data_IF_475069365806
#
_entry.id   IF_475069365806
#
_cell.length_a   1.000
_cell.length_b   1.000
_cell.length_c   1.000
_cell.angle_alpha   90.00
_cell.angle_beta   90.00
_cell.angle_gamma   90.00
#
_symmetry.space_group_name_H-M   'P 1'
#
loop_
_entity.id
_entity.type
_entity.pdbx_description
1 polymer ?
#
# COMPACT_ATOMS: atom_id res chain seq x y z
N UNK A 1 35.98 14.81 44.47
CA UNK A 1 35.27 13.01 44.09
C UNK A 1 33.96 13.42 44.28
N UNK A 2 33.41 14.62 44.30
CA UNK A 2 31.98 15.23 44.19
C UNK A 2 31.01 15.53 42.97
N UNK A 3 32.09 16.00 41.95
CA UNK A 3 31.45 16.43 41.04
C UNK A 3 30.69 15.32 39.99
N UNK A 4 31.54 13.85 40.19
CA UNK A 4 31.49 13.08 39.29
C UNK A 4 29.54 12.29 39.75
N UNK A 5 29.50 12.32 41.15
CA UNK A 5 28.08 11.93 41.33
C UNK A 5 26.68 12.85 40.69
N UNK A 6 26.95 14.03 41.14
CA UNK A 6 25.73 14.61 41.01
C UNK A 6 25.27 14.86 39.05
N UNK A 7 26.57 13.92 38.04
CA UNK A 7 26.65 14.23 37.22
C UNK A 7 25.93 12.74 36.01
N UNK A 8 25.87 12.42 37.27
CA UNK A 8 25.69 10.17 36.80
C UNK A 8 24.08 10.65 37.38
N UNK A 9 23.71 11.17 38.65
CA UNK A 9 22.01 11.58 38.55
C UNK A 9 21.30 12.08 37.68
N UNK A 10 21.71 13.24 37.26
CA UNK A 10 21.01 14.22 36.54
C UNK A 10 20.85 13.18 34.65
N UNK A 11 21.88 12.56 34.66
CA UNK A 11 21.75 11.19 33.39
C UNK A 11 20.48 10.38 33.61
N UNK A 12 20.95 9.71 34.60
CA UNK A 12 19.73 8.96 35.15
C UNK A 12 18.28 9.47 35.09
N UNK A 13 17.72 10.58 35.19
CA UNK A 13 16.57 11.30 35.42
C UNK A 13 15.61 11.83 34.40
N UNK A 14 17.04 12.01 33.07
CA UNK A 14 16.16 11.89 31.66
C UNK A 14 15.54 10.56 30.75
N UNK A 15 16.12 9.38 30.69
CA UNK A 15 15.39 8.62 30.54
C UNK A 15 14.03 8.30 31.34
N UNK A 16 14.55 8.83 32.93
CA UNK A 16 12.99 8.50 33.34
C UNK A 16 12.23 9.18 32.89
N UNK A 17 12.46 10.15 32.68
CA UNK A 17 11.29 11.61 32.47
C UNK A 17 10.62 11.03 30.99
N UNK A 18 11.46 10.03 29.86
CA UNK A 18 11.17 10.13 28.15
C UNK A 18 10.54 8.97 28.97
N UNK A 19 10.64 8.08 29.70
CA UNK A 19 9.54 7.16 29.82
C UNK A 19 8.38 7.26 30.42
N UNK A 20 8.26 8.36 31.65
CA UNK A 20 7.51 8.77 31.77
C UNK A 20 6.35 9.19 30.57
N UNK A 21 7.26 10.31 30.24
CA UNK A 21 6.31 10.53 28.66
C UNK A 21 5.95 9.73 28.28
N UNK A 22 6.32 9.04 27.47
CA UNK A 22 6.40 7.74 26.69
C UNK A 22 4.45 7.04 27.85
N UNK A 23 5.01 6.48 28.28
CA UNK A 23 3.51 6.01 29.00
C UNK A 23 2.36 6.96 29.20
N UNK A 24 2.62 8.17 29.79
CA UNK A 24 1.94 8.89 29.58
C UNK A 24 1.08 8.97 28.47
N UNK A 25 1.78 9.33 27.42
CA UNK A 25 1.39 9.46 25.59
C UNK A 25 0.51 8.32 25.54
N UNK A 26 1.27 7.19 25.61
CA UNK A 26 0.57 5.57 25.20
C UNK A 26 -0.94 5.71 26.41
N UNK A 27 -0.70 5.89 27.43
CA UNK A 27 -2.32 5.54 28.02
C UNK A 27 -2.99 6.90 28.20
N UNK A 28 -2.79 7.77 28.16
CA UNK A 28 -3.14 9.45 28.16
C UNK A 28 -3.80 9.89 27.36
N UNK A 29 -3.42 9.37 26.20
CA UNK A 29 -3.86 10.07 24.53
C UNK A 29 -4.86 8.59 23.82
N UNK A 30 -5.71 9.55 23.10
CA UNK A 30 -6.26 8.45 22.25
C UNK A 30 -5.81 7.50 21.15
N UNK A 31 -5.71 6.31 21.01
CA UNK A 31 -5.06 6.06 19.97
C UNK A 31 -5.86 6.76 18.58
N UNK A 32 -4.46 7.15 18.01
CA UNK A 32 -4.91 7.90 16.56
C UNK A 32 -5.70 6.70 15.57
N UNK A 33 -7.02 7.27 15.76
CA UNK A 33 -8.16 6.61 14.28
C UNK A 33 -7.59 7.10 13.17
N UNK A 34 -7.21 6.14 12.40
CA UNK A 34 -7.60 6.46 10.52
C UNK A 34 -8.31 7.47 10.50
N UNK A 35 -8.93 8.85 9.80
CA UNK A 35 -9.63 9.08 9.38
C UNK A 35 -9.49 9.27 8.02
N UNK A 36 -10.21 8.82 6.82
CA UNK A 36 -10.27 8.75 5.28
C UNK A 36 -10.64 9.79 5.08
N UNK A 37 -10.31 10.17 4.23
CA UNK A 37 -10.94 11.37 3.23
C UNK A 37 -11.92 10.73 2.36
N UNK A 38 -12.21 9.42 2.31
CA UNK A 38 -13.53 8.50 1.73
C UNK A 38 -13.18 8.77 0.23
N UNK A 39 -11.76 8.72 -0.23
CA UNK A 39 -11.24 9.02 -1.70
C UNK A 39 -11.97 7.69 -2.72
N UNK A 40 -11.62 6.41 -2.26
CA UNK A 40 -11.82 5.55 -2.57
C UNK A 40 -13.54 5.39 -3.34
N UNK A 41 -14.22 5.85 -2.38
CA UNK A 41 -15.77 5.67 -3.03
C UNK A 41 -16.42 6.55 -4.13
N UNK A 42 -15.43 7.83 -3.67
CA UNK A 42 -15.30 8.66 -5.09
C UNK A 42 -14.61 8.28 -6.54
N UNK A 43 -13.45 7.51 -6.33
CA UNK A 43 -12.90 7.35 -7.47
C UNK A 43 -13.65 6.27 -8.39
N UNK A 44 -13.75 7.03 -9.88
CA UNK A 44 -14.39 6.19 -10.84
C UNK A 44 -13.82 5.45 -11.55
N UNK A 45 -13.32 4.12 -11.11
CA UNK A 45 -12.22 3.31 -11.41
C UNK A 45 -13.61 2.39 -12.43
N UNK A 46 -13.19 2.28 -13.96
CA UNK A 46 -14.19 1.86 -14.73
C UNK A 46 -14.30 0.50 -14.67
N UNK A 47 -15.45 -0.17 -15.11
CA UNK A 47 -15.93 -1.66 -15.18
C UNK A 47 -14.90 -2.40 -16.56
N UNK A 48 -15.04 -1.13 -17.69
CA UNK A 48 -15.01 -1.30 -18.89
C UNK A 48 -13.96 -0.53 -19.37
N UNK A 49 -12.78 -1.20 -19.74
CA UNK A 49 -11.60 -0.34 -20.16
C UNK A 49 -10.41 -1.00 -21.16
N UNK A 50 -11.38 -0.60 -22.53
CA UNK A 50 -10.12 -1.00 -23.71
C UNK A 50 -9.90 -2.68 -24.25
N UNK A 51 -11.48 -3.41 -23.91
CA UNK A 51 -11.38 -4.35 -23.84
C UNK A 51 -11.20 -5.65 -22.78
N UNK A 52 -10.84 -4.87 -21.66
CA UNK A 52 -10.80 -5.52 -20.86
C UNK A 52 -12.57 -5.75 -19.75
N UNK A 53 -13.30 -6.35 -19.20
CA UNK A 53 -14.63 -6.51 -18.41
C UNK A 53 -14.35 -6.83 -17.10
N UNK A 54 -14.74 -5.81 -15.90
CA UNK A 54 -14.41 -5.50 -15.07
C UNK A 54 -15.46 -6.03 -13.68
N UNK A 55 -15.59 -7.10 -13.16
CA UNK A 55 -16.88 -7.51 -11.94
C UNK A 55 -15.89 -7.17 -10.72
N UNK A 56 -16.95 -6.34 -9.71
CA UNK A 56 -16.87 -6.44 -8.73
C UNK A 56 -16.80 -7.81 -7.80
N UNK A 57 -15.72 -7.81 -7.15
CA UNK A 57 -15.72 -9.33 -6.13
C UNK A 57 -16.51 -8.82 -5.16
N UNK A 58 -17.65 -9.73 -4.52
CA UNK A 58 -18.02 -9.62 -3.50
C UNK A 58 -17.36 -10.45 -2.20
N UNK A 59 -16.84 -10.06 -1.37
CA UNK A 59 -15.93 -10.59 -0.54
C UNK A 59 -16.34 -9.86 0.81
N UNK A 60 -16.90 -11.21 1.41
CA UNK A 60 -17.43 -10.39 2.93
C UNK A 60 -16.64 -10.90 3.84
N UNK A 61 -15.84 -9.48 3.63
CA UNK A 61 -14.60 -8.81 4.32
C UNK A 61 -15.22 -8.84 5.87
N UNK A 62 -15.11 -9.60 7.08
CA UNK A 62 -15.69 -9.54 8.25
C UNK A 62 -14.72 -8.53 8.77
N UNK A 63 -14.94 -7.34 8.25
CA UNK A 63 -14.00 -6.21 8.92
C UNK A 63 -14.25 -5.38 9.98
N UNK A 64 -14.99 -6.53 11.09
CA UNK A 64 -15.39 -5.98 12.28
C UNK A 64 -14.22 -5.90 13.53
N UNK A 65 -13.45 -6.70 13.51
CA UNK A 65 -12.78 -6.72 14.63
C UNK A 65 -11.34 -5.50 14.57
N UNK A 66 -10.76 -5.43 16.05
CA UNK A 66 -9.97 -4.24 16.30
C UNK A 66 -8.82 -4.42 15.19
N UNK A 67 -8.61 -4.86 14.43
CA UNK A 67 -7.11 -5.36 13.92
C UNK A 67 -7.64 -4.87 12.26
N UNK A 68 -9.07 -4.39 12.37
CA UNK A 68 -9.32 -3.97 10.86
C UNK A 68 -9.28 -2.51 11.04
N UNK A 69 -9.34 -1.74 11.96
CA UNK A 69 -9.59 -0.16 12.68
C UNK A 69 -8.56 0.64 11.51
N UNK A 70 -7.56 0.42 10.73
CA UNK A 70 -6.49 0.86 10.31
C UNK A 70 -7.53 1.16 8.92
N UNK A 71 -8.55 -0.13 8.23
CA UNK A 71 -9.05 0.28 6.73
C UNK A 71 -10.07 0.49 7.19
N UNK A 72 -10.02 2.13 5.80
CA UNK A 72 -11.37 2.26 5.61
C UNK A 72 -12.91 1.76 4.70
N UNK A 73 -12.21 1.39 4.01
CA UNK A 73 -12.76 0.92 2.48
C UNK A 73 -11.74 -0.24 1.38
N UNK A 74 -12.10 -0.71 0.80
CA UNK A 74 -11.30 -1.68 -0.22
C UNK A 74 -12.26 -2.04 -1.28
N UNK A 75 -11.86 -1.95 -2.28
CA UNK A 75 -12.14 -2.85 -3.94
C UNK A 75 -11.29 -3.31 -4.00
N UNK A 76 -12.19 -4.66 -4.46
CA UNK A 76 -11.75 -5.59 -5.26
C UNK A 76 -12.14 -6.06 -6.41
N UNK A 77 -11.71 -6.28 -7.43
CA UNK A 77 -12.19 -6.42 -9.29
C UNK A 77 -11.42 -7.73 -9.95
N UNK A 78 -12.20 -8.08 -10.31
CA UNK A 78 -11.72 -9.06 -11.19
C UNK A 78 -11.59 -8.54 -12.81
N UNK A 79 -10.79 -8.16 -13.52
CA UNK A 79 -10.46 -7.44 -14.97
C UNK A 79 -10.02 -8.66 -15.48
N UNK A 80 -11.30 -9.24 -17.13
CA UNK A 80 -10.95 -10.22 -18.08
C UNK A 80 -10.78 -9.81 -19.22
N UNK A 81 -9.86 -9.91 -19.65
CA UNK A 81 -9.47 -9.30 -21.58
C UNK A 81 -10.32 -10.07 -22.41
N UNK A 82 -10.26 -9.82 -23.73
CA UNK A 82 -10.50 -10.14 -24.47
C UNK A 82 -10.24 -12.03 -24.99
N UNK A 83 -8.92 -11.90 -24.79
CA UNK A 83 -8.14 -13.20 -24.54
C UNK A 83 -8.41 -14.39 -23.39
N UNK A 84 -9.59 -14.02 -23.08
CA UNK A 84 -10.06 -14.58 -21.60
C UNK A 84 -9.02 -14.56 -20.36
N UNK A 85 -7.65 -14.07 -20.39
CA UNK A 85 -7.41 -13.92 -19.81
C UNK A 85 -7.19 -13.03 -18.37
N UNK A 86 -7.13 -13.08 -16.77
CA UNK A 86 -7.90 -12.58 -16.05
C UNK A 86 -6.66 -12.23 -15.04
N UNK A 87 -6.97 -10.89 -14.40
CA UNK A 87 -6.30 -10.05 -13.16
C UNK A 87 -7.23 -9.74 -12.32
N UNK A 88 -6.76 -9.32 -10.75
CA UNK A 88 -7.58 -8.88 -10.24
C UNK A 88 -6.74 -7.63 -9.40
N UNK A 89 -7.62 -6.15 -9.51
CA UNK A 89 -7.17 -5.46 -8.91
C UNK A 89 -7.90 -5.14 -7.80
N UNK A 90 -7.01 -4.75 -6.66
CA UNK A 90 -7.29 -4.21 -5.27
C UNK A 90 -7.37 -3.24 -5.14
N UNK A 91 -7.89 -2.48 -4.54
CA UNK A 91 -7.64 -0.94 -3.88
C UNK A 91 -7.76 -1.04 -2.43
N UNK A 92 -7.21 -0.57 -1.81
CA UNK A 92 -7.36 -0.76 -0.08
C UNK A 92 -7.05 0.66 0.79
N UNK A 93 -8.22 1.45 1.18
CA UNK A 93 -8.27 2.43 1.33
C UNK A 93 -8.13 2.58 3.57
N UNK A 94 -6.50 2.67 3.31
CA UNK A 94 -6.07 2.46 5.09
C UNK A 94 -5.08 3.64 5.68
N UNK A 95 -5.46 3.67 6.66
CA UNK A 95 -4.08 4.51 7.24
C UNK A 95 -2.86 3.73 7.85
N UNK A 96 -2.62 2.47 7.79
CA UNK A 96 -1.39 1.67 8.18
C UNK A 96 -1.62 0.44 6.94
N UNK A 97 -0.86 -0.02 6.03
CA UNK A 97 -0.96 -1.17 5.31
C UNK A 97 0.07 -2.20 6.06
N UNK A 98 -0.36 -3.34 5.89
CA UNK A 98 0.39 -4.49 6.25
C UNK A 98 1.28 -5.09 4.76
N UNK A 99 2.41 -5.44 5.54
CA UNK A 99 3.46 -5.94 3.95
C UNK A 99 2.78 -7.02 3.56
N UNK A 100 2.50 -7.08 2.05
CA UNK A 100 1.94 -8.32 1.11
C UNK A 100 2.83 -9.47 1.98
N UNK A 101 4.07 -9.34 1.35
CA UNK A 101 4.80 -10.39 1.71
C UNK A 101 4.60 -11.33 2.47
N UNK A 102 4.51 -10.23 4.15
CA UNK A 102 4.03 -10.93 5.64
C UNK A 102 3.22 -11.50 5.34
N UNK A 103 1.42 -10.98 5.00
CA UNK A 103 0.52 -11.57 4.95
C UNK A 103 0.56 -12.75 4.32
N UNK A 104 1.16 -12.72 2.66
CA UNK A 104 1.19 -14.10 1.92
C UNK A 104 2.00 -15.06 2.66
N UNK A 105 2.70 -14.71 3.13
CA UNK A 105 3.51 -15.88 4.67
C UNK A 105 2.67 -16.53 5.35
N UNK A 106 1.82 -15.48 6.01
CA UNK A 106 1.07 -16.09 6.98
C UNK A 106 0.09 -16.76 7.03
N UNK A 107 -0.30 -16.71 5.18
CA UNK A 107 -1.05 -17.65 4.44
C UNK A 107 -1.06 -18.71 4.22
N UNK A 108 0.15 -19.47 4.04
CA UNK A 108 0.91 -20.37 3.91
C UNK A 108 1.19 -20.10 2.49
N UNK A 109 1.39 -19.07 2.15
CA UNK A 109 2.27 -18.66 0.38
C UNK A 109 3.37 -19.07 0.28
N UNK A 110 4.43 -19.63 -0.01
CA UNK A 110 5.83 -19.58 -0.55
C UNK A 110 6.15 -18.28 -1.12
N UNK A 111 6.79 -17.55 -0.55
CA UNK A 111 7.50 -16.33 -1.56
C UNK A 111 8.62 -15.75 -2.06
N UNK A 112 8.85 -15.54 -3.09
CA UNK A 112 9.84 -14.77 -4.23
C UNK A 112 9.69 -13.62 -4.13
N UNK A 113 10.29 -12.62 -3.16
CA UNK A 113 10.85 -10.80 -3.84
C UNK A 113 11.42 -11.44 -5.44
N UNK A 114 10.59 -10.29 -5.92
CA UNK A 114 11.26 -10.07 -7.23
C UNK A 114 11.95 -8.45 -7.02
N UNK A 115 12.40 -8.23 -8.36
CA UNK A 115 12.75 -6.82 -8.74
C UNK A 115 11.77 -5.86 -8.57
N UNK A 116 12.26 -4.54 -7.81
CA UNK A 116 10.88 -3.26 -7.99
C UNK A 116 10.74 -2.69 -9.57
N UNK A 117 9.68 -2.83 -9.86
CA UNK A 117 9.12 -2.34 -10.84
C UNK A 117 8.99 -0.88 -11.43
N UNK A 118 9.43 -0.43 -12.42
CA UNK A 118 9.12 1.80 -12.98
C UNK A 118 8.19 1.13 -13.78
N UNK A 119 7.28 1.52 -13.64
CA UNK A 119 5.82 1.63 -14.46
C UNK A 119 5.76 3.14 -15.04
N UNK A 120 5.60 3.32 -16.66
CA UNK A 120 5.46 4.36 -17.27
C UNK A 120 3.70 4.83 -17.69
N UNK A 121 3.22 5.46 -16.84
CA UNK A 121 1.44 5.36 -17.18
C UNK A 121 1.52 6.78 -17.72
N UNK A 122 0.78 6.86 -19.18
CA UNK A 122 0.73 8.45 -19.80
C UNK A 122 1.90 9.56 -19.11
N UNK A 123 1.32 10.54 -18.17
CA UNK A 123 2.64 11.28 -17.83
C UNK A 123 3.27 11.25 -16.70
N UNK A 124 3.45 9.95 -15.77
CA UNK A 124 3.42 9.57 -14.24
C UNK A 124 4.40 8.02 -14.72
N UNK A 125 5.57 8.42 -13.52
CA UNK A 125 6.72 7.18 -13.61
C UNK A 125 6.56 7.10 -12.21
N UNK A 126 6.23 5.97 -11.57
CA UNK A 126 6.03 5.23 -10.19
C UNK A 126 6.77 4.08 -10.47
N UNK A 127 7.43 3.95 -9.12
CA UNK A 127 8.08 2.59 -8.47
C UNK A 127 6.96 1.45 -7.68
N UNK A 128 6.98 -0.14 -8.12
CA UNK A 128 6.05 -0.65 -7.39
C UNK A 128 6.86 -1.84 -7.04
N UNK A 129 6.38 -2.69 -6.38
CA UNK A 129 7.07 -3.47 -5.90
C UNK A 129 6.81 -4.93 -6.49
N UNK A 130 7.46 -5.73 -6.49
CA UNK A 130 6.69 -7.28 -7.06
C UNK A 130 7.19 -8.27 -6.51
N UNK A 131 6.05 -9.18 -6.03
CA UNK A 131 6.60 -10.86 -5.61
C UNK A 131 5.80 -11.71 -6.30
N UNK A 132 6.50 -12.71 -6.29
CA UNK A 132 5.79 -14.13 -6.59
C UNK A 132 5.13 -14.65 -5.73
N UNK A 133 4.10 -15.31 -5.63
CA UNK A 133 3.27 -16.22 -4.39
C UNK A 133 2.87 -17.59 -5.17
N UNK A 134 3.15 -18.65 -4.26
CA UNK A 134 2.56 -19.87 -4.55
C UNK A 134 2.39 -20.86 -3.37
N UNK A 135 0.99 -21.85 -3.86
CA UNK A 135 0.48 -22.10 -2.60
C UNK A 135 -0.26 -23.59 -3.51
N UNK A 136 -0.10 -24.47 -3.37
CA UNK A 136 -0.39 -25.91 -3.96
C UNK A 136 -0.37 -25.62 -5.35
N UNK A 137 -1.20 -25.51 -6.19
CA UNK A 137 -1.05 -25.33 -7.31
C UNK A 137 -1.34 -24.10 -7.91
N UNK A 138 -1.99 -22.92 -6.81
CA UNK A 138 -2.18 -21.82 -7.19
C UNK A 138 -0.92 -20.65 -7.03
N UNK A 139 -0.70 -19.67 -7.88
CA UNK A 139 0.63 -18.83 -8.22
C UNK A 139 0.03 -17.41 -8.50
N UNK A 140 0.59 -16.59 -8.01
CA UNK A 140 0.51 -15.45 -8.16
C UNK A 140 1.40 -14.41 -8.18
N UNK A 141 1.54 -13.50 -9.42
CA UNK A 141 2.41 -12.35 -9.61
C UNK A 141 1.58 -11.10 -8.42
N UNK A 142 2.12 -10.92 -7.75
CA UNK A 142 1.75 -9.39 -6.88
C UNK A 142 2.52 -8.46 -6.91
N UNK A 143 1.74 -7.52 -7.87
CA UNK A 143 2.39 -6.28 -8.26
C UNK A 143 1.50 -4.89 -6.91
N UNK A 144 2.46 -4.25 -6.44
CA UNK A 144 1.97 -3.31 -5.61
C UNK A 144 2.72 -2.27 -5.24
N UNK A 145 2.19 -0.64 -5.07
CA UNK A 145 2.34 0.33 -4.78
C UNK A 145 1.47 0.89 -3.79
N UNK A 146 1.95 1.95 -2.98
CA UNK A 146 1.19 2.85 -2.02
C UNK A 146 1.32 3.95 -2.67
N UNK A 147 0.24 4.48 -2.35
CA UNK A 147 -0.45 6.34 -2.52
C UNK A 147 -0.68 7.00 -1.49
N UNK A 148 0.32 7.94 -0.69
CA UNK A 148 -0.33 8.71 0.03
C UNK A 148 -0.47 10.11 -0.39
N UNK A 149 -1.64 11.12 -0.43
CA UNK A 149 -1.91 12.60 -0.83
C UNK A 149 -1.50 12.79 -2.49
N UNK A 150 -1.49 11.77 -2.97
CA UNK A 150 -1.28 11.77 -4.86
C UNK A 150 0.29 11.73 -4.85
N UNK A 151 1.00 10.78 -3.71
CA UNK A 151 2.61 10.82 -3.95
C UNK A 151 2.91 9.09 -4.07
N UNK A 152 3.51 8.47 -4.99
CA UNK A 152 3.64 7.11 -4.58
C UNK A 152 4.89 7.45 -3.49
N UNK A 153 4.87 6.36 -2.41
CA UNK A 153 5.96 6.20 -1.16
C UNK A 153 6.40 4.79 -1.09
N UNK A 154 7.79 4.96 -0.66
CA UNK A 154 7.92 4.07 -0.61
C UNK A 154 7.50 3.08 0.89
N UNK A 155 7.80 2.04 1.47
CA UNK A 155 7.52 1.27 3.10
C UNK A 155 8.36 2.30 4.11
N UNK A 156 9.20 2.86 3.96
CA UNK A 156 10.38 3.50 4.70
C UNK A 156 9.70 5.13 5.12
N UNK A 157 8.98 5.37 3.96
CA UNK A 157 8.43 6.80 3.99
C UNK A 157 6.85 6.65 4.85
N UNK A 158 6.37 5.49 4.34
CA UNK A 158 4.68 5.14 4.90
C UNK A 158 4.82 5.43 6.36
N UNK A 159 5.93 4.53 7.08
CA UNK A 159 6.23 4.65 8.42
C UNK A 159 6.45 5.70 8.97
N UNK A 160 7.63 7.26 8.40
CA UNK A 160 7.54 8.07 9.39
C UNK A 160 6.08 8.78 9.15
N UNK A 161 5.55 8.98 7.65
CA UNK A 161 4.58 9.83 7.04
C UNK A 161 3.66 9.22 8.64
N UNK A 162 3.39 7.91 8.30
CA UNK A 162 2.51 7.04 9.48
C UNK A 162 2.67 8.10 10.96
N UNK A 163 4.06 7.71 11.79
CA UNK A 163 4.53 8.11 12.88
C UNK A 163 4.12 9.81 13.00
N UNK A 164 4.38 10.71 11.95
CA UNK A 164 3.29 11.96 11.74
C UNK A 164 2.49 12.44 11.93
N UNK A 165 1.76 11.98 11.02
CA UNK A 165 0.05 11.57 10.87
C UNK A 165 -0.17 11.24 12.34
N UNK A 166 -0.21 10.18 13.25
CA UNK A 166 -0.24 9.76 14.85
C UNK A 166 -0.24 10.79 15.26
N UNK A 167 1.18 11.63 15.30
CA UNK A 167 1.01 13.20 15.99
C UNK A 167 0.27 14.11 16.18
N UNK A 168 -0.42 14.06 14.89
CA UNK A 168 -1.04 15.58 14.19
C UNK A 168 -2.56 15.40 14.03
N UNK A 169 -2.81 14.01 13.77
CA UNK A 169 -4.40 13.89 13.58
C UNK A 169 -4.98 14.54 12.69
N UNK A 170 -4.04 14.65 11.20
CA UNK A 170 -4.48 14.91 10.20
C UNK A 170 -5.49 13.94 9.49
N UNK A 171 -6.40 14.01 8.51
CA UNK A 171 -7.17 13.36 7.77
C UNK A 171 -5.98 13.32 6.23
N UNK A 172 -5.98 11.99 5.81
CA UNK A 172 -5.25 11.81 4.44
C UNK A 172 -6.20 10.47 3.74
N UNK A 173 -5.57 10.60 2.44
CA UNK A 173 -6.06 9.78 1.08
C UNK A 173 -4.69 8.63 1.03
N UNK A 174 -4.82 7.66 2.10
CA UNK A 174 -4.09 6.34 1.83
C UNK A 174 -4.56 5.17 1.01
N UNK A 175 -4.45 5.43 -0.26
CA UNK A 175 -4.26 3.93 -0.89
C UNK A 175 -3.27 3.25 -1.13
N UNK A 176 -3.41 1.63 -1.08
CA UNK A 176 -2.62 0.37 -1.20
C UNK A 176 -3.22 0.40 -2.93
N UNK A 177 -2.49 -0.07 -3.97
CA UNK A 177 -2.70 -0.58 -5.29
C UNK A 177 -1.99 -1.93 -5.16
N UNK A 178 -2.92 -2.52 -5.60
CA UNK A 178 -2.08 -4.13 -6.10
C UNK A 178 -3.02 -4.80 -7.25
N UNK A 179 -1.98 -5.30 -7.89
CA UNK A 179 -2.64 -6.00 -8.97
C UNK A 179 -1.95 -7.24 -8.97
N UNK A 180 -3.13 -8.15 -8.86
CA UNK A 180 -2.79 -9.48 -8.60
C UNK A 180 -2.75 -10.63 -9.80
N UNK A 181 -2.13 -11.37 -10.98
CA UNK A 181 -2.22 -12.03 -12.03
C UNK A 181 -1.57 -13.23 -12.18
N UNK A 182 -2.60 -14.38 -11.63
CA UNK A 182 -2.28 -15.94 -12.05
C UNK A 182 -1.82 -16.05 -13.14
N UNK A 183 -0.02 -16.93 -12.27
CA UNK A 183 1.18 -17.22 -13.33
C UNK A 183 1.32 -18.58 -12.52
N UNK A 184 2.30 -19.25 -12.85
CA UNK A 184 3.26 -20.01 -12.98
C UNK A 184 4.70 -19.30 -12.76
N UNK A 185 5.65 -19.82 -11.90
CA UNK A 185 7.23 -19.26 -11.70
C UNK A 185 7.92 -19.29 -13.23
N UNK A 186 7.59 -19.83 -14.06
CA UNK A 186 8.27 -20.33 -15.22
C UNK A 186 7.63 -18.99 -16.70
N UNK A 187 6.13 -18.63 -15.68
CA UNK A 187 5.33 -17.88 -16.74
C UNK A 187 5.23 -16.11 -16.11
N UNK A 188 6.26 -16.09 -15.04
CA UNK A 188 6.09 -14.70 -14.82
C UNK A 188 5.96 -13.32 -15.61
N UNK A 189 6.78 -13.66 -16.64
CA UNK A 189 6.95 -12.12 -17.89
C UNK A 189 6.19 -12.07 -18.96
N UNK A 190 5.08 -13.36 -18.91
CA UNK A 190 3.82 -13.20 -19.44
C UNK A 190 2.82 -12.52 -18.80
N UNK A 191 2.60 -12.67 -16.93
CA UNK A 191 2.00 -12.20 -16.30
C UNK A 191 2.45 -11.11 -15.93
N UNK A 192 3.61 -10.15 -16.43
CA UNK A 192 4.16 -8.78 -16.15
C UNK A 192 3.56 -8.45 -17.40
N UNK A 193 3.75 -8.50 -18.32
CA UNK A 193 3.38 -7.94 -19.63
C UNK A 193 1.82 -7.35 -19.51
N UNK A 194 1.31 -8.37 -19.17
CA UNK A 194 -0.44 -8.69 -18.82
C UNK A 194 -0.74 -7.31 -18.00
N UNK A 195 -0.16 -7.52 -16.51
CA UNK A 195 -0.08 -6.21 -16.00
C UNK A 195 0.01 -4.98 -16.09
N UNK A 196 1.41 -4.86 -17.22
CA UNK A 196 1.75 -3.31 -17.64
C UNK A 196 0.66 -2.90 -18.92
N UNK A 197 0.16 -3.92 -19.57
CA UNK A 197 -0.99 -3.77 -20.63
C UNK A 197 -2.20 -2.85 -19.89
N UNK A 198 -2.70 -3.67 -19.10
CA UNK A 198 -3.78 -3.55 -17.91
C UNK A 198 -3.31 -1.74 -17.10
N UNK A 199 -1.99 -1.77 -16.63
CA UNK A 199 -2.22 -0.38 -15.94
C UNK A 199 -1.94 0.66 -16.95
N UNK A 200 -1.64 0.49 -17.84
CA UNK A 200 -1.55 1.52 -19.14
C UNK A 200 -3.05 1.75 -19.28
N UNK A 201 -3.86 0.86 -20.00
CA UNK A 201 -5.45 1.07 -20.36
C UNK A 201 -5.88 1.45 -18.79
N UNK A 202 -5.97 1.08 -18.03
CA UNK A 202 -6.72 1.73 -16.41
C UNK A 202 -6.27 2.99 -16.18
N UNK A 203 -4.46 3.62 -16.51
CA UNK A 203 -4.32 4.99 -16.55
C UNK A 203 -5.06 5.93 -17.71
N UNK A 204 -5.18 5.43 -18.68
CA UNK A 204 -5.83 6.29 -19.67
C UNK A 204 -7.48 6.31 -19.81
N UNK A 205 -7.63 5.41 -18.99
CA UNK A 205 -9.67 5.40 -19.03
C UNK A 205 -9.56 6.22 -17.74
N UNK A 206 -8.98 6.87 -16.64
CA UNK A 206 -9.07 7.56 -15.73
C UNK A 206 -8.87 8.91 -16.29
N UNK A 207 -9.37 10.20 -15.21
CA UNK A 207 -9.15 11.73 -15.50
C UNK A 207 -7.68 11.35 -14.54
N UNK A 208 -7.21 13.03 -15.10
CA UNK A 208 -6.18 12.92 -14.68
C UNK A 208 -5.93 13.32 -13.20
N UNK A 209 -7.18 13.97 -12.25
CA UNK A 209 -6.89 14.18 -10.83
C UNK A 209 -7.21 12.91 -10.39
N UNK A 210 -8.12 12.32 -10.63
CA UNK A 210 -8.34 10.70 -10.03
C UNK A 210 -7.00 9.59 -10.76
N UNK A 211 -6.60 9.37 -11.55
CA UNK A 211 -5.27 8.81 -11.91
C UNK A 211 -4.04 9.41 -10.40
N UNK A 212 -4.04 10.55 -10.04
CA UNK A 212 -2.96 10.95 -9.79
C UNK A 212 -3.38 10.13 -7.56
N UNK A 213 -4.77 9.78 -7.90
CA UNK A 213 -4.76 9.16 -6.40
C UNK A 213 -4.29 7.58 -6.41
N UNK A 214 -4.02 6.47 -7.68
CA UNK A 214 -3.91 5.39 -7.54
C UNK A 214 -2.43 5.51 -8.04
N UNK A 215 -1.89 6.75 -9.15
CA UNK A 215 -0.37 6.05 -9.73
C UNK A 215 0.49 7.27 -9.26
N UNK A 216 -0.24 8.41 -8.60
CA UNK A 216 0.55 9.64 -8.33
C UNK A 216 0.95 10.61 -9.28
N UNK A 217 1.46 11.96 -8.55
CA UNK A 217 0.85 13.04 -9.28
C UNK A 217 1.97 13.26 -10.81
N UNK A 218 1.49 14.04 -11.72
CA UNK A 218 2.63 13.62 -12.73
C UNK A 218 3.54 14.08 -12.60
N UNK A 219 5.02 13.50 -13.45
CA UNK A 219 6.57 13.87 -13.49
C UNK A 219 6.58 14.03 -12.12
N UNK A 220 5.84 13.19 -11.51
CA UNK A 220 6.83 12.78 -9.84
C UNK A 220 7.51 11.48 -10.20
N UNK A 221 9.11 11.42 -10.19
CA UNK A 221 9.53 10.26 -10.21
C UNK A 221 10.34 10.11 -8.78
N UNK A 222 9.79 8.77 -7.93
CA UNK A 222 10.46 8.64 -6.67
C UNK A 222 11.55 8.26 -6.46
N UNK A 223 12.68 9.45 -6.44
CA UNK A 223 13.85 8.74 -6.52
C UNK A 223 14.19 7.91 -5.13
N UNK A 224 14.43 6.89 -5.60
CA UNK A 224 14.52 5.68 -4.40
C UNK A 224 16.43 5.47 -4.97
N UNK A 225 16.91 6.17 -4.45
CA UNK A 225 18.08 6.25 -4.80
C UNK A 225 18.78 6.41 -3.18
N UNK A 226 18.40 6.13 -2.24
CA UNK A 226 19.23 5.57 -0.53
C UNK A 226 20.34 4.41 -1.15
N UNK A 227 21.05 4.52 -1.06
CA UNK A 227 22.46 3.67 -0.51
C UNK A 227 22.41 3.33 0.82
#
# INVERSE_FOLDING_TARGET
>A
MQDNKMNKKKKGLIPIALLLCAIIYCFGFPKAKYESLNILSQLKIPLEINGWQGRDVEQEWNMEGEEYNFVSQALDREYVNADGKNLFLLVLDAGNFHNPKVCSNSSGFKVIELNNLEFHVVNRTFQAHSLYTEKDADGFLIIYWICIDKNVVDWTEQKIKQLWFSLINKKRAGLMIRVDVPTKEDTIGDALKLAEDFIADLGWAMSSDQASYIFGNPGTVADLSLK
#
